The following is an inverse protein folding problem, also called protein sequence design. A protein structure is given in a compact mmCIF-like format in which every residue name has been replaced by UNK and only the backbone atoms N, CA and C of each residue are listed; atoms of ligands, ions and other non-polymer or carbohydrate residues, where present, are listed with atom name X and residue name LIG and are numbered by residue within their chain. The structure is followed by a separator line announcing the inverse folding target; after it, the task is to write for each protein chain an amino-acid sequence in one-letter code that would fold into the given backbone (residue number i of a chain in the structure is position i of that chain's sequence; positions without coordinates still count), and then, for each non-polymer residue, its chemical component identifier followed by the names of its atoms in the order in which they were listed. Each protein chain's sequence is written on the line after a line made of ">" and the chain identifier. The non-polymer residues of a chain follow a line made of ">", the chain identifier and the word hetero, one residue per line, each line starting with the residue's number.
data_IF_448979230690
#
_entry.id   IF_448979230690
#
_cell.length_a   1.000
_cell.length_b   1.000
_cell.length_c   1.000
_cell.angle_alpha   90.00
_cell.angle_beta   90.00
_cell.angle_gamma   90.00
#
_symmetry.space_group_name_H-M   'P 1'
#
loop_
_entity.id
_entity.type
_entity.pdbx_description
1 polymer ?
#
# COMPACT_ATOMS: atom_id res chain seq x y z
N UNK A 1 -9.71 -22.88 12.49
CA UNK A 1 -9.31 -21.46 12.34
C UNK A 1 -8.81 -21.02 11.02
N UNK A 2 -8.98 -19.56 10.17
CA UNK A 2 -8.83 -19.89 9.10
C UNK A 2 -7.59 -18.77 9.09
N UNK A 3 -6.63 -19.09 8.14
CA UNK A 3 -5.57 -18.03 7.81
C UNK A 3 -5.60 -17.13 6.42
N UNK A 4 -5.33 -16.20 6.54
CA UNK A 4 -5.92 -15.39 5.36
C UNK A 4 -4.53 -14.79 4.44
N UNK A 5 -4.92 -14.95 3.46
CA UNK A 5 -3.12 -14.61 2.49
C UNK A 5 -3.88 -13.98 1.20
N UNK A 6 -3.00 -12.93 0.69
CA UNK A 6 -3.13 -12.29 -0.54
C UNK A 6 -2.31 -13.24 -1.60
N UNK A 7 -2.57 -13.07 -2.83
CA UNK A 7 -1.54 -13.83 -3.52
C UNK A 7 -1.39 -12.83 -4.95
N UNK A 8 -0.21 -13.34 -5.17
CA UNK A 8 0.56 -11.92 -6.61
C UNK A 8 -0.18 -12.33 -7.96
N UNK A 9 0.54 -11.53 -9.07
CA UNK A 9 -0.26 -11.27 -10.07
C UNK A 9 0.12 -12.55 -10.97
N UNK A 10 -0.73 -12.98 -12.04
CA UNK A 10 -0.54 -13.31 -13.06
C UNK A 10 0.42 -13.16 -13.72
N UNK A 11 1.55 -14.24 -14.45
CA UNK A 11 2.22 -13.99 -15.04
C UNK A 11 2.57 -14.81 -16.34
N UNK A 12 2.78 -13.97 -17.92
CA UNK A 12 2.90 -12.58 -17.65
C UNK A 12 2.44 -11.08 -17.33
N UNK A 13 3.17 -10.41 -17.53
CA UNK A 13 2.40 -8.74 -17.51
C UNK A 13 1.68 -9.02 -18.44
N UNK A 14 1.63 -9.44 -20.01
CA UNK A 14 1.12 -9.59 -21.20
C UNK A 14 0.13 -10.39 -21.00
N UNK A 15 -0.72 -9.77 -20.38
CA UNK A 15 -2.50 -10.66 -20.58
C UNK A 15 -3.18 -11.05 -21.75
N UNK A 16 -2.86 -10.29 -22.59
CA UNK A 16 -3.08 -11.00 -24.07
C UNK A 16 -3.07 -12.80 -24.19
N UNK A 17 -1.44 -13.13 -23.73
CA UNK A 17 -0.94 -14.88 -23.49
C UNK A 17 -1.97 -15.47 -22.77
N UNK A 18 -3.14 -14.94 -21.74
CA UNK A 18 -3.21 -15.72 -20.92
C UNK A 18 -4.95 -15.19 -20.28
N UNK A 19 -5.49 -15.71 -21.46
CA UNK A 19 -6.90 -15.60 -20.97
C UNK A 19 -8.15 -16.09 -20.07
N UNK A 20 -8.63 -15.41 -19.32
CA UNK A 20 -9.49 -16.19 -18.48
C UNK A 20 -9.22 -15.96 -17.35
N UNK A 21 -9.88 -15.67 -16.22
CA UNK A 21 -9.54 -15.44 -15.00
C UNK A 21 -8.51 -15.24 -14.08
N UNK A 22 -7.17 -16.13 -14.27
CA UNK A 22 -6.22 -16.70 -13.73
C UNK A 22 -6.50 -17.04 -12.41
N UNK A 23 -7.35 -17.29 -11.94
CA UNK A 23 -7.18 -17.73 -10.66
C UNK A 23 -6.01 -18.80 -10.03
N UNK A 24 -5.46 -18.46 -8.65
CA UNK A 24 -6.16 -17.97 -7.77
C UNK A 24 -5.55 -16.54 -7.92
N UNK A 25 -4.78 -15.64 -9.12
CA UNK A 25 -4.24 -14.74 -8.88
C UNK A 25 -4.71 -13.68 -8.68
N UNK A 26 -4.10 -12.21 -7.64
CA UNK A 26 -4.65 -10.94 -7.62
C UNK A 26 -5.68 -11.28 -6.68
N UNK A 27 -5.75 -12.36 -5.70
CA UNK A 27 -7.08 -12.89 -4.78
C UNK A 27 -6.48 -12.69 -3.29
N UNK A 28 -7.80 -12.57 -2.28
CA UNK A 28 -7.27 -13.17 -1.23
C UNK A 28 -8.10 -14.19 -0.79
N UNK A 29 -7.31 -15.12 -0.31
CA UNK A 29 -7.67 -16.24 0.21
C UNK A 29 -7.78 -17.17 1.33
N UNK A 30 -8.73 -17.47 2.14
CA UNK A 30 -9.01 -18.11 3.01
C UNK A 30 -8.43 -19.52 3.11
N UNK A 31 -7.81 -19.76 3.90
CA UNK A 31 -6.97 -21.21 4.36
C UNK A 31 -7.34 -21.94 5.36
N UNK A 32 -7.63 -23.19 5.73
CA UNK A 32 -8.51 -23.83 7.10
C UNK A 32 -6.91 -24.62 7.36
N UNK A 33 -6.67 -24.13 8.78
CA UNK A 33 -4.79 -23.98 9.09
C UNK A 33 -4.97 -25.58 9.81
N UNK A 34 -5.53 -26.75 9.92
CA UNK A 34 -5.91 -27.32 10.03
C UNK A 34 -5.53 -28.28 8.56
N UNK A 35 -5.94 -28.17 7.74
CA UNK A 35 -5.50 -29.00 6.50
C UNK A 35 -5.24 -28.60 5.31
N UNK A 36 -4.93 -27.11 4.93
CA UNK A 36 -4.58 -26.24 4.41
C UNK A 36 -4.95 -26.19 2.90
N UNK A 37 -6.26 -26.58 2.93
CA UNK A 37 -7.29 -26.29 2.06
C UNK A 37 -8.35 -25.00 2.06
N UNK A 38 -8.25 -24.18 1.04
CA UNK A 38 -9.06 -23.23 0.81
C UNK A 38 -10.95 -23.21 0.72
N UNK A 39 -10.73 -22.36 1.78
CA UNK A 39 -12.37 -22.28 2.16
C UNK A 39 -13.34 -21.32 1.37
N UNK A 40 -12.48 -20.38 0.58
CA UNK A 40 -13.38 -19.55 0.15
C UNK A 40 -12.09 -18.55 -0.58
N UNK A 41 -12.37 -17.54 -1.51
CA UNK A 41 -10.98 -17.08 -2.40
C UNK A 41 -12.05 -15.69 -2.67
N UNK A 42 -11.28 -14.49 -2.84
CA UNK A 42 -12.05 -13.28 -3.23
C UNK A 42 -11.14 -12.69 -4.04
N UNK A 43 -11.28 -12.27 -5.82
CA UNK A 43 -10.32 -12.23 -6.46
C UNK A 43 -10.55 -10.59 -6.92
N UNK A 44 -9.75 -9.98 -6.75
CA UNK A 44 -9.99 -8.28 -6.81
C UNK A 44 -9.41 -7.99 -7.82
N UNK A 45 -8.84 -8.87 -9.13
CA UNK A 45 -8.33 -7.92 -10.14
C UNK A 45 -8.14 -8.96 -11.24
N UNK A 46 -9.51 -10.24 -11.53
CA UNK A 46 -9.35 -10.86 -12.29
C UNK A 46 -9.16 -10.33 -13.45
N UNK A 47 -8.11 -11.88 -14.57
CA UNK A 47 -7.45 -11.09 -15.57
C UNK A 47 -6.40 -9.79 -15.54
N UNK A 48 -5.51 -9.92 -14.47
CA UNK A 48 -5.21 -8.63 -14.08
C UNK A 48 -3.69 -8.34 -15.69
N UNK A 49 -3.87 -7.18 -15.80
CA UNK A 49 -3.07 -5.98 -16.58
C UNK A 49 -2.18 -5.00 -16.71
N UNK A 50 -1.65 -5.00 -15.35
CA UNK A 50 -1.17 -3.83 -14.86
C UNK A 50 -0.08 -3.85 -13.77
N UNK A 51 -0.24 -5.50 -13.35
CA UNK A 51 0.89 -6.10 -12.26
C UNK A 51 -0.29 -5.20 -10.69
N UNK A 52 -1.42 -5.58 -10.81
CA UNK A 52 -1.83 -5.24 -9.27
C UNK A 52 -2.00 -6.53 -8.49
N UNK A 53 -0.76 -7.04 -7.71
CA UNK A 53 -0.53 -8.13 -7.09
C UNK A 53 -2.12 -7.74 -5.68
N UNK A 54 -2.70 -9.38 -5.74
CA UNK A 54 -3.67 -9.04 -4.29
C UNK A 54 -2.79 -9.28 -3.37
N UNK A 55 -1.95 -9.42 -3.35
CA UNK A 55 -0.88 -9.49 -1.65
C UNK A 55 -1.16 -8.90 -0.79
N UNK A 56 -1.91 -8.01 -0.77
CA UNK A 56 -1.63 -6.57 0.22
C UNK A 56 -3.06 -7.46 1.60
N UNK A 57 -2.34 -7.03 3.30
CA UNK A 57 -2.94 -7.60 3.87
C UNK A 57 -4.40 -7.52 4.31
N UNK A 58 -4.73 -8.76 4.81
CA UNK A 58 -6.44 -8.80 4.73
C UNK A 58 -6.81 -8.85 6.69
N UNK A 59 -6.83 -7.49 7.01
CA UNK A 59 -6.90 -7.08 8.05
C UNK A 59 -8.67 -7.64 8.58
N UNK A 60 -8.84 -8.50 9.98
CA UNK A 60 -9.80 -8.62 10.23
C UNK A 60 -10.14 -7.91 11.62
N UNK A 61 -11.55 -7.30 11.70
CA UNK A 61 -12.11 -6.83 12.59
C UNK A 61 -13.53 -7.08 12.94
N UNK A 62 -14.33 -6.11 13.72
CA UNK A 62 -15.63 -7.01 14.34
C UNK A 62 -16.50 -5.17 13.43
N UNK A 63 -17.25 -5.68 12.70
CA UNK A 63 -18.16 -4.83 12.17
C UNK A 63 -19.52 -5.06 12.17
N UNK A 64 -20.86 -4.13 13.05
CA UNK A 64 -22.13 -4.56 13.22
C UNK A 64 -22.16 -5.79 13.68
N UNK A 65 -21.60 -6.40 14.71
CA UNK A 65 -21.28 -7.34 15.14
C UNK A 65 -20.89 -8.83 14.69
N UNK A 66 -20.61 -8.77 13.17
CA UNK A 66 -19.94 -9.37 12.26
C UNK A 66 -18.51 -9.60 12.36
N UNK A 67 -17.62 -10.50 12.17
CA UNK A 67 -16.44 -10.45 12.00
C UNK A 67 -16.04 -10.76 10.46
N UNK A 68 -15.39 -9.42 10.34
CA UNK A 68 -15.37 -8.74 8.71
C UNK A 68 -13.70 -8.68 8.74
N UNK A 69 -13.11 -8.64 6.97
CA UNK A 69 -12.30 -8.16 6.92
C UNK A 69 -12.15 -7.17 5.84
N UNK A 70 -10.88 -6.40 5.62
CA UNK A 70 -10.63 -5.30 5.18
C UNK A 70 -9.13 -5.35 4.12
N UNK A 71 -9.34 -4.94 3.14
CA UNK A 71 -7.87 -5.01 2.60
C UNK A 71 -7.98 -3.76 1.75
N UNK A 72 -6.80 -2.85 1.37
CA UNK A 72 -6.82 -1.39 0.70
C UNK A 72 -5.28 -2.28 -0.22
N UNK A 73 -6.32 -2.48 -1.74
CA UNK A 73 -5.24 -3.16 -2.62
C UNK A 73 -4.40 -2.10 -3.63
N UNK A 74 -3.79 -2.97 -4.20
CA UNK A 74 -2.19 -2.25 -5.87
C UNK A 74 -3.72 -1.50 -6.44
N UNK A 75 -4.81 -2.17 -6.62
CA UNK A 75 -5.79 -1.83 -7.69
C UNK A 75 -6.36 -0.40 -7.13
N UNK A 76 -6.18 0.16 -5.99
CA UNK A 76 -6.92 1.23 -5.78
C UNK A 76 -7.96 1.38 -5.23
N UNK A 77 -8.85 0.17 -4.94
CA UNK A 77 -9.86 -0.29 -4.00
C UNK A 77 -9.65 -1.03 -2.98
N UNK A 78 -10.62 -0.62 -2.25
CA UNK A 78 -10.41 -1.09 -0.90
C UNK A 78 -12.08 -1.71 -0.64
N UNK A 79 -11.63 -2.85 -0.05
CA UNK A 79 -12.43 -4.05 -0.06
C UNK A 79 -13.22 -4.94 1.53
N UNK A 80 -14.07 -4.73 1.36
CA UNK A 80 -14.71 -5.35 3.00
C UNK A 80 -15.48 -6.47 2.98
N UNK A 81 -14.62 -7.59 3.49
CA UNK A 81 -15.38 -9.26 3.34
C UNK A 81 -16.22 -9.52 4.41
N UNK A 82 -16.67 -10.17 4.31
CA UNK A 82 -17.23 -11.41 5.42
C UNK A 82 -16.04 -12.68 5.55
N UNK A 83 -15.18 -12.56 6.19
CA UNK A 83 -13.99 -12.94 7.20
C UNK A 83 -14.54 -14.57 6.73
N UNK A 84 -15.95 -14.95 7.06
CA UNK A 84 -16.16 -16.54 7.74
C UNK A 84 -16.11 -16.91 6.18
N UNK A 85 -16.46 -15.87 4.94
CA UNK A 85 -17.31 -16.74 4.13
C UNK A 85 -16.68 -15.83 2.33
N UNK A 86 -15.59 -15.18 2.66
CA UNK A 86 -15.51 -14.24 1.77
C UNK A 86 -16.40 -13.18 0.83
N UNK A 87 -17.84 -13.37 1.34
CA UNK A 87 -18.55 -12.36 0.57
C UNK A 87 -18.52 -10.98 1.08
N UNK A 88 -18.09 -10.14 -0.48
CA UNK A 88 -18.25 -8.85 -0.72
C UNK A 88 -19.37 -7.91 0.20
N UNK A 89 -19.09 -7.19 1.13
CA UNK A 89 -20.01 -6.08 2.17
C UNK A 89 -19.97 -4.82 1.06
N UNK A 90 -18.78 -4.07 1.08
CA UNK A 90 -18.36 -2.99 0.32
C UNK A 90 -17.02 -3.22 -0.44
N UNK A 91 -17.28 -2.06 -1.47
CA UNK A 91 -15.62 -2.00 -1.88
C UNK A 91 -16.09 -0.44 -2.84
N UNK A 92 -15.17 0.53 -2.45
CA UNK A 92 -14.60 1.88 -2.62
C UNK A 92 -13.33 2.12 -3.05
N UNK A 93 -13.29 3.45 -4.00
CA UNK A 93 -11.50 3.96 -3.92
C UNK A 93 -11.00 4.27 -3.21
N UNK A 94 -10.07 4.09 -2.16
CA UNK A 94 -9.23 4.61 -1.26
C UNK A 94 -8.10 5.79 -2.00
N UNK A 95 -7.76 5.63 -3.33
CA UNK A 95 -7.50 6.99 -4.11
C UNK A 95 -8.04 7.72 -5.00
N UNK A 96 -7.52 8.67 -5.02
CA UNK A 96 -8.27 9.79 -6.16
C UNK A 96 -8.84 9.36 -7.80
N UNK A 97 -7.79 8.66 -8.29
CA UNK A 97 -7.83 8.37 -9.58
C UNK A 97 -7.89 6.87 -9.21
N UNK A 98 -8.88 6.16 -10.25
CA UNK A 98 -8.87 4.51 -10.96
C UNK A 98 -9.19 5.22 -11.90
N UNK A 99 -8.08 4.47 -12.99
CA UNK A 99 -8.97 5.00 -14.18
C UNK A 99 -9.06 3.63 -15.20
N UNK A 100 -8.58 1.77 -14.82
CA UNK A 100 -8.70 0.45 -15.21
C UNK A 100 -9.89 0.10 -15.05
N UNK A 101 -10.68 0.56 -13.92
CA UNK A 101 -12.47 0.15 -14.00
C UNK A 101 -13.03 1.45 -13.42
N UNK A 102 -14.26 1.97 -13.28
CA UNK A 102 -14.87 2.54 -13.09
C UNK A 102 -15.95 2.48 -11.70
N UNK A 103 -15.93 1.23 -11.30
CA UNK A 103 -16.14 0.62 -9.78
C UNK A 103 -16.36 -0.73 -9.54
N UNK A 104 -16.20 -1.21 -8.42
CA UNK A 104 -16.67 -3.08 -8.30
C UNK A 104 -17.92 -3.16 -8.08
N UNK A 105 -18.80 -4.02 -9.15
CA UNK A 105 -20.34 -4.87 -8.93
C UNK A 105 -20.46 -5.05 -7.55
N UNK A 106 -21.71 -4.29 -6.61
CA UNK A 106 -21.34 -5.17 -5.16
C UNK A 106 -22.02 -6.33 -5.40
N UNK A 107 -22.78 -6.58 -6.57
CA UNK A 107 -23.72 -7.77 -6.91
C UNK A 107 -22.82 -8.97 -7.09
N UNK A 108 -21.82 -8.82 -7.76
CA UNK A 108 -20.92 -10.03 -8.69
C UNK A 108 -19.93 -9.95 -7.84
N UNK A 109 -19.40 -8.64 -7.32
CA UNK A 109 -17.80 -9.19 -6.53
C UNK A 109 -17.06 -8.49 -7.86
N UNK A 110 -17.13 -8.42 -9.12
CA UNK A 110 -16.30 -7.68 -10.03
C UNK A 110 -16.13 -6.50 -10.34
N UNK A 111 -14.73 -5.97 -11.18
CA UNK A 111 -14.74 -4.82 -11.54
C UNK A 111 -15.14 -4.79 -12.74
N UNK A 112 -16.18 -3.17 -12.64
CA UNK A 112 -16.21 -2.85 -13.76
C UNK A 112 -15.20 -2.15 -14.97
N UNK A 113 -14.60 -3.28 -15.41
CA UNK A 113 -12.97 -2.87 -16.24
C UNK A 113 -13.84 -1.81 -17.56
N UNK A 114 -12.61 -0.70 -17.87
CA UNK A 114 -12.50 0.33 -18.76
C UNK A 114 -12.00 -0.49 -19.63
N UNK A 115 -12.22 -1.40 -21.25
CA UNK A 115 -11.52 -2.29 -21.48
C UNK A 115 -10.06 -1.13 -22.54
N UNK A 116 -10.28 0.41 -22.71
CA UNK A 116 -9.37 1.21 -23.49
C UNK A 116 -8.17 1.49 -22.61
N UNK A 117 -8.53 1.09 -21.17
CA UNK A 117 -7.53 1.01 -20.45
C UNK A 117 -6.24 -0.04 -20.22
N UNK A 118 -6.93 -0.98 -21.02
CA UNK A 118 -5.79 -2.36 -20.66
C UNK A 118 -5.07 -1.93 -22.01
N UNK A 119 -3.41 -2.29 -21.55
CA UNK A 119 -2.34 -2.55 -22.67
C UNK A 119 -2.57 -3.20 -23.94
N UNK A 120 -2.78 -2.78 -25.02
CA UNK A 120 -2.80 -3.62 -26.46
C UNK A 120 -2.03 -4.68 -26.71
N UNK A 121 -2.76 -5.49 -27.37
CA UNK A 121 -1.82 -6.85 -27.81
C UNK A 121 -0.90 -6.26 -28.96
N UNK A 122 -0.05 -6.33 -28.81
CA UNK A 122 1.32 -6.18 -29.36
C UNK A 122 1.13 -6.56 -30.74
N UNK A 123 0.24 -8.15 -31.15
CA UNK A 123 0.31 -8.97 -32.43
C UNK A 123 -0.77 -7.71 -33.62
N UNK A 124 -0.96 -6.83 -32.80
CA UNK A 124 -2.29 -6.56 -33.20
C UNK A 124 -1.73 -4.69 -33.92
N UNK A 125 -0.09 -4.53 -33.28
CA UNK A 125 0.86 -3.20 -33.31
C UNK A 125 1.67 -3.43 -35.23
N UNK A 126 1.90 -2.46 -35.35
CA UNK A 126 2.04 -2.16 -36.66
C UNK A 126 3.32 -3.05 -37.22
N UNK A 127 4.07 -3.48 -36.51
CA UNK A 127 5.46 -4.10 -36.61
C UNK A 127 5.36 -5.53 -35.58
N UNK A 128 4.34 -5.74 -34.84
CA UNK A 128 4.19 -7.14 -34.19
C UNK A 128 4.68 -6.88 -32.47
N UNK A 129 5.46 -5.64 -32.36
CA UNK A 129 6.94 -5.86 -31.09
C UNK A 129 5.99 -4.85 -30.07
N UNK A 130 5.24 -4.21 -30.24
CA UNK A 130 4.59 -3.33 -29.13
C UNK A 130 3.28 -2.48 -29.14
N UNK A 131 2.30 -3.39 -28.09
CA UNK A 131 1.00 -2.89 -28.03
C UNK A 131 0.57 -1.42 -27.84
N UNK A 132 -0.57 -1.00 -27.95
CA UNK A 132 -0.67 0.58 -28.11
C UNK A 132 -0.50 0.92 -26.40
N UNK A 133 0.19 1.92 -26.31
CA UNK A 133 0.41 2.59 -24.78
C UNK A 133 -0.75 3.06 -23.92
N UNK A 134 -1.18 2.18 -22.81
CA UNK A 134 -2.15 3.53 -22.42
C UNK A 134 -1.79 4.16 -21.30
N UNK A 135 -2.51 4.59 -20.56
CA UNK A 135 -2.15 5.67 -18.75
C UNK A 135 -3.25 5.00 -18.12
N UNK A 136 -2.65 4.19 -17.18
CA UNK A 136 -3.12 3.61 -15.84
C UNK A 136 -2.58 4.19 -14.61
N UNK A 137 -3.80 4.34 -13.97
CA UNK A 137 -3.91 5.24 -12.76
C UNK A 137 -4.49 3.62 -11.92
N UNK A 138 -4.13 3.37 -10.69
CA UNK A 138 -2.82 3.31 -10.14
C UNK A 138 -1.41 3.49 -11.03
N UNK A 139 -0.92 2.95 -10.85
CA UNK A 139 0.51 2.92 -11.31
C UNK A 139 0.59 1.24 -11.03
N UNK A 140 1.81 0.08 -11.59
CA UNK A 140 2.03 -1.14 -11.31
C UNK A 140 2.39 -1.19 -9.77
N UNK A 141 3.04 0.04 -8.95
CA UNK A 141 2.99 0.15 -7.71
C UNK A 141 1.91 -0.07 -6.96
N UNK A 142 1.29 0.96 -7.00
CA UNK A 142 -0.53 0.21 -6.43
C UNK A 142 -0.87 1.71 -5.84
N UNK A 143 -2.11 1.65 -5.41
CA UNK A 143 -3.03 2.31 -4.16
C UNK A 143 -1.95 1.95 -3.44
N UNK A 144 -1.20 1.05 -2.83
CA UNK A 144 -0.64 1.09 -2.03
C UNK A 144 -0.22 -0.23 -2.22
N UNK A 145 1.15 -1.02 -1.52
CA UNK A 145 1.86 -1.81 -1.53
C UNK A 145 2.52 -2.44 -0.59
N UNK A 146 3.69 -3.23 -0.20
CA UNK A 146 4.07 -3.99 0.80
C UNK A 146 3.09 -3.21 2.50
N UNK A 147 3.41 -2.13 2.25
CA UNK A 147 3.40 -1.83 3.74
C UNK A 147 2.32 -1.73 4.24
N UNK A 148 2.02 -2.35 5.06
CA UNK A 148 1.08 -2.45 6.14
C UNK A 148 -0.19 -1.87 6.59
N UNK A 149 -1.55 -1.44 6.14
CA UNK A 149 -2.28 -0.42 7.20
C UNK A 149 -2.41 -0.53 8.55
N UNK A 150 -2.95 0.45 9.46
CA UNK A 150 -3.56 -0.32 11.09
C UNK A 150 -5.21 0.15 10.81
N UNK A 151 -5.43 -0.65 11.92
CA UNK A 151 -6.98 -0.68 11.95
C UNK A 151 -6.92 0.01 13.83
N UNK A 152 -8.14 0.89 14.15
CA UNK A 152 -8.39 1.31 15.51
C UNK A 152 -9.56 1.11 15.95
N UNK A 153 -10.02 0.42 16.73
CA UNK A 153 -11.49 -0.24 17.26
C UNK A 153 -12.06 1.17 18.21
N UNK A 154 -11.25 1.34 18.54
CA UNK A 154 -12.20 2.82 19.10
C UNK A 154 -12.45 3.89 18.34
N UNK A 155 -11.38 4.21 16.82
CA UNK A 155 -12.02 4.82 15.66
C UNK A 155 -12.77 4.64 14.90
N UNK A 156 -13.01 3.28 14.89
CA UNK A 156 -13.15 2.27 13.42
C UNK A 156 -12.85 2.31 12.16
N UNK A 157 -11.96 3.26 12.37
CA UNK A 157 -10.55 3.44 10.90
C UNK A 157 -9.72 2.76 10.85
N UNK A 158 -9.41 2.67 9.25
CA UNK A 158 -8.30 1.96 8.96
C UNK A 158 -7.38 3.42 8.40
N UNK A 159 -6.44 2.74 8.62
CA UNK A 159 -5.08 3.84 8.49
C UNK A 159 -4.55 3.36 7.51
N UNK A 160 -4.41 3.96 6.34
CA UNK A 160 -4.06 3.55 4.90
C UNK A 160 -2.77 4.05 4.33
N UNK A 161 -1.54 4.35 3.89
CA UNK A 161 -0.35 4.58 3.75
C UNK A 161 -0.34 4.19 1.91
N UNK A 162 -0.71 5.83 1.62
CA UNK A 162 -1.37 5.64 -0.07
C UNK A 162 -0.69 6.20 -1.10
N UNK A 163 -0.74 6.00 -2.16
CA UNK A 163 0.21 6.55 -2.98
C UNK A 163 -0.86 7.16 -4.44
N UNK A 164 -0.56 8.24 -4.62
CA UNK A 164 -1.26 9.50 -6.33
C UNK A 164 -0.38 8.97 -6.93
N UNK A 165 -0.23 8.00 -8.18
CA UNK A 165 0.60 7.66 -9.25
C UNK A 165 0.05 7.59 -10.13
N UNK A 166 0.21 7.20 -11.48
CA UNK A 166 0.25 6.67 -12.71
C UNK A 166 1.15 6.29 -13.01
N UNK A 167 0.87 5.16 -14.22
CA UNK A 167 2.23 5.13 -15.68
C UNK A 167 1.61 5.27 -17.08
N UNK A 168 2.37 5.75 -17.86
CA UNK A 168 2.15 4.62 -18.95
C UNK A 168 2.74 3.45 -19.24
N UNK A 169 2.00 2.59 -19.92
CA UNK A 169 1.86 0.94 -20.03
C UNK A 169 1.52 0.85 -21.12
N UNK A 170 2.51 -0.62 -21.74
CA UNK A 170 2.32 -0.97 -23.34
C UNK A 170 2.60 -2.53 -22.74
N UNK A 171 2.33 -3.69 -23.70
CA UNK A 171 2.81 -4.74 -23.77
C UNK A 171 3.55 -4.86 -25.14
N UNK A 172 4.32 -6.45 -24.79
CA UNK A 172 5.26 -6.58 -25.79
C UNK A 172 5.48 -8.31 -25.72
N UNK A 173 5.63 -8.17 -26.96
CA UNK A 173 5.75 -10.39 -27.08
C UNK A 173 7.17 -10.63 -25.91
N UNK A 174 6.99 -12.01 -25.26
CA UNK A 174 7.47 -12.46 -24.35
C UNK A 174 7.53 -14.06 -24.25
N UNK A 175 8.84 -14.97 -24.42
CA UNK A 175 9.05 -16.51 -24.33
C UNK A 175 9.22 -16.78 -22.72
N UNK A 176 8.84 -16.91 -22.28
CA UNK A 176 8.98 -18.21 -20.67
C UNK A 176 10.81 -18.55 -20.85
N UNK A 177 11.85 -17.83 -20.11
CA UNK A 177 12.95 -18.36 -19.65
C UNK A 177 12.81 -18.33 -18.07
N UNK A 178 13.87 -20.24 -18.01
CA UNK A 178 13.72 -20.23 -16.20
C UNK A 178 14.83 -19.80 -15.88
N UNK A 179 14.33 -18.99 -14.84
CA UNK A 179 15.34 -17.74 -14.38
C UNK A 179 15.46 -16.17 -15.33
N UNK A 180 14.79 -15.51 -16.17
CA UNK A 180 14.92 -15.04 -16.72
C UNK A 180 13.55 -14.24 -15.99
N UNK A 181 13.90 -13.25 -16.17
CA UNK A 181 12.04 -11.87 -16.35
C UNK A 181 11.23 -12.21 -16.85
N UNK A 182 10.00 -12.14 -16.68
CA UNK A 182 9.27 -13.01 -17.70
C UNK A 182 7.75 -11.32 -17.40
N UNK A 183 8.21 -10.41 -17.73
CA UNK A 183 6.71 -8.97 -18.39
C UNK A 183 6.24 -9.52 -19.31
N UNK A 184 6.73 -9.24 -20.36
CA UNK A 184 6.16 -8.62 -21.67
C UNK A 184 5.46 -7.34 -21.64
N UNK A 185 5.83 -6.91 -20.77
CA UNK A 185 5.20 -5.49 -20.90
C UNK A 185 6.46 -4.39 -20.52
N UNK A 186 6.09 -3.11 -20.96
CA UNK A 186 7.50 -1.94 -20.85
C UNK A 186 6.49 -0.65 -20.02
N UNK A 187 6.93 0.23 -19.30
CA UNK A 187 6.28 1.16 -18.36
C UNK A 187 7.02 2.44 -17.98
N UNK A 188 6.38 3.31 -17.55
CA UNK A 188 7.21 4.50 -17.12
C UNK A 188 5.81 5.16 -16.26
N UNK A 189 6.46 5.08 -14.85
CA UNK A 189 6.07 5.79 -13.92
C UNK A 189 5.77 7.38 -13.97
N UNK A 190 4.43 7.68 -13.63
CA UNK A 190 4.53 9.40 -13.90
C UNK A 190 3.79 9.66 -12.82
N UNK A 191 4.09 11.10 -12.08
CA UNK A 191 3.26 11.89 -11.10
C UNK A 191 1.93 12.31 -11.50
N UNK A 192 0.97 12.08 -10.73
CA UNK A 192 -0.37 12.78 -11.52
C UNK A 192 -0.73 14.25 -10.31
N UNK A 193 0.29 14.42 -9.41
CA UNK A 193 0.39 16.11 -8.65
C UNK A 193 1.21 16.23 -8.76
N UNK A 194 1.60 17.52 -8.58
CA UNK A 194 2.69 18.45 -8.70
C UNK A 194 3.30 18.40 -7.07
N UNK A 195 2.56 18.40 -6.24
CA UNK A 195 3.05 18.73 -4.60
C UNK A 195 2.92 17.68 -3.36
N UNK A 196 2.39 16.33 -4.48
CA UNK A 196 2.35 14.99 -3.39
C UNK A 196 2.12 13.60 -4.17
N UNK A 197 2.93 12.77 -3.76
CA UNK A 197 2.76 11.79 -4.10
C UNK A 197 1.94 10.32 -2.57
N UNK A 198 2.64 10.75 -2.00
CA UNK A 198 1.89 10.01 -0.64
C UNK A 198 1.14 10.71 -0.05
N UNK A 199 0.23 9.80 0.36
CA UNK A 199 -1.05 10.72 1.51
C UNK A 199 -1.54 9.37 2.20
N UNK A 200 -1.01 9.23 3.90
CA UNK A 200 -1.86 8.37 4.98
C UNK A 200 -3.28 8.96 4.72
N UNK A 201 -3.94 8.45 4.56
CA UNK A 201 -5.99 7.99 4.84
C UNK A 201 -6.11 7.52 5.80
N UNK A 202 -6.85 8.34 6.59
CA UNK A 202 -8.08 7.71 7.37
C UNK A 202 -9.39 7.03 6.74
N UNK A 203 -9.68 6.04 6.78
CA UNK A 203 -10.66 5.53 5.63
C UNK A 203 -11.56 4.38 6.22
N UNK A 204 -13.12 5.40 6.60
CA UNK A 204 -13.91 4.52 7.20
C UNK A 204 -14.50 2.93 6.37
N UNK A 205 -14.49 1.53 6.89
CA UNK A 205 -14.95 0.71 6.17
C UNK A 205 -16.54 0.39 5.91
N UNK A 206 -17.11 0.95 6.77
CA UNK A 206 -18.74 1.04 6.69
C UNK A 206 -19.38 2.01 5.45
N UNK A 207 -19.04 3.01 5.76
CA UNK A 207 -19.05 4.18 4.46
C UNK A 207 -18.42 4.48 3.41
N UNK A 208 -16.88 4.26 3.39
CA UNK A 208 -16.19 4.31 2.28
C UNK A 208 -15.47 5.28 1.82
N UNK A 209 -15.69 6.46 3.23
CA UNK A 209 -15.38 7.80 3.05
C UNK A 209 -13.85 7.87 4.19
N UNK A 210 -13.03 9.14 3.00
CA UNK A 210 -12.16 9.13 3.50
C UNK A 210 -12.18 10.46 4.43
N UNK A 211 -12.12 9.80 5.83
CA UNK A 211 -12.57 11.08 7.07
C UNK A 211 -11.45 12.16 6.74
N UNK A 212 -9.84 11.84 6.85
CA UNK A 212 -9.01 12.57 6.75
C UNK A 212 -7.52 12.43 5.32
N UNK A 213 -6.58 13.58 5.47
CA UNK A 213 -5.73 12.61 4.81
C UNK A 213 -4.24 13.80 5.24
N UNK A 214 -3.32 12.95 5.37
CA UNK A 214 -2.07 13.68 5.28
C UNK A 214 -1.07 13.53 4.24
N UNK A 215 -1.02 14.53 3.31
CA UNK A 215 0.25 14.22 2.14
C UNK A 215 1.31 14.53 2.70
N UNK A 216 2.23 13.31 1.78
CA UNK A 216 3.42 13.49 1.62
C UNK A 216 4.03 13.71 0.23
N UNK A 217 5.25 14.75 0.01
CA UNK A 217 5.77 15.16 -1.21
C UNK A 217 6.33 13.03 -2.00
N UNK A 218 7.27 12.29 -0.98
CA UNK A 218 7.68 11.24 -1.34
C UNK A 218 6.71 10.59 -1.19
N UNK A 219 6.74 9.10 -2.15
CA UNK A 219 5.64 7.72 -1.81
C UNK A 219 5.64 7.45 -0.56
N UNK A 220 4.31 6.95 -0.12
CA UNK A 220 4.69 6.30 1.30
C UNK A 220 4.98 4.54 1.02
N UNK A 221 6.02 4.18 1.67
CA UNK A 221 6.45 3.27 1.66
C UNK A 221 6.82 2.19 3.00
N UNK A 222 6.09 3.01 4.32
CA UNK A 222 6.70 2.01 5.41
C UNK A 222 5.01 2.15 5.75
N UNK A 223 5.16 0.92 7.06
CA UNK A 223 3.71 0.43 7.73
C UNK A 223 3.44 1.57 8.53
N UNK A 224 2.16 1.21 8.69
CA UNK A 224 1.57 1.83 9.92
C UNK A 224 0.97 1.26 11.61
N UNK A 225 1.58 2.32 12.86
CA UNK A 225 0.34 1.77 13.94
C UNK A 225 -0.17 2.86 13.99
N UNK A 226 -1.40 1.86 15.38
CA UNK A 226 -2.32 3.00 15.33
C UNK A 226 -2.35 2.46 17.21
N UNK A 227 -2.48 3.39 18.10
CA UNK A 227 -3.01 2.85 19.55
C UNK A 227 -4.16 3.56 20.27
N UNK A 228 -4.53 2.84 21.51
CA UNK A 228 -5.56 3.28 22.13
C UNK A 228 -5.31 4.23 23.01
N UNK A 229 -4.11 5.54 22.96
CA UNK A 229 -3.77 6.91 22.84
C UNK A 229 -4.22 7.69 22.02
N UNK A 230 -4.93 7.58 20.84
CA UNK A 230 -5.67 8.04 20.06
C UNK A 230 -4.34 8.92 19.06
N UNK A 231 -3.22 7.53 18.73
CA UNK A 231 -2.07 8.14 17.87
C UNK A 231 -2.30 7.36 16.65
N UNK A 232 -1.42 7.53 15.78
CA UNK A 232 -1.02 6.76 14.56
C UNK A 232 0.48 7.14 14.15
N UNK A 233 1.04 6.76 14.14
CA UNK A 233 2.46 6.86 14.05
C UNK A 233 2.97 6.24 12.37
N UNK A 234 3.44 6.62 11.66
CA UNK A 234 3.84 5.83 10.21
C UNK A 234 5.46 7.09 9.61
N UNK A 235 6.04 5.86 9.06
CA UNK A 235 7.46 6.35 8.40
C UNK A 235 7.05 7.29 7.07
N UNK A 236 7.86 7.84 7.15
CA UNK A 236 8.30 8.73 5.33
C UNK A 236 9.79 8.19 4.99
N UNK A 237 10.08 8.40 3.52
CA UNK A 237 11.03 8.29 3.13
C UNK A 237 12.25 9.43 3.07
N UNK A 238 11.82 10.83 3.33
CA UNK A 238 12.49 11.17 3.77
C UNK A 238 13.27 11.33 5.44
N UNK A 239 12.65 10.68 5.82
CA UNK A 239 13.44 9.83 7.27
C UNK A 239 12.93 10.10 8.93
N UNK A 240 11.15 11.16 8.25
CA UNK A 240 10.53 11.22 9.20
C UNK A 240 10.00 9.86 9.97
N UNK A 241 10.04 9.87 11.13
CA UNK A 241 8.88 8.91 12.07
C UNK A 241 7.78 10.19 12.72
N UNK A 242 6.53 10.16 12.04
CA UNK A 242 5.67 11.09 12.33
C UNK A 242 4.44 10.38 13.41
N UNK A 243 3.52 11.13 14.29
CA UNK A 243 2.71 10.55 14.48
C UNK A 243 1.54 11.68 14.66
N UNK A 244 0.40 11.19 14.31
CA UNK A 244 -0.73 12.37 14.07
C UNK A 244 -2.02 11.95 14.91
N UNK A 245 -3.27 12.83 15.62
CA UNK A 245 -3.55 12.54 16.26
C UNK A 245 -5.02 11.80 15.15
N UNK A 246 -5.17 10.44 16.15
CA UNK A 246 -5.92 9.64 14.65
C UNK A 246 -7.58 9.83 14.57
N UNK A 247 -8.20 10.65 15.14
CA UNK A 247 -9.25 11.56 14.50
C UNK A 247 -9.02 12.23 13.48
N UNK A 248 -8.30 13.27 13.87
CA UNK A 248 -8.18 14.17 12.43
C UNK A 248 -7.02 14.30 11.90
N UNK A 249 -5.66 13.49 11.63
CA UNK A 249 -4.86 13.62 10.62
C UNK A 249 -3.76 14.74 11.31
N UNK A 250 -4.17 15.42 12.18
CA UNK A 250 -3.11 16.32 12.75
C UNK A 250 -1.78 15.89 13.33
N UNK A 251 -0.48 16.19 12.56
CA UNK A 251 0.57 15.93 13.36
C UNK A 251 0.97 16.27 14.48
N UNK A 252 0.71 15.78 15.34
CA UNK A 252 1.87 16.40 16.92
C UNK A 252 3.10 16.07 17.29
N UNK A 253 3.80 14.77 16.26
CA UNK A 253 4.97 14.80 16.71
C UNK A 253 5.81 14.05 15.73
N UNK A 254 7.01 14.34 15.81
CA UNK A 254 8.09 13.79 14.42
C UNK A 254 9.62 13.76 14.76
N UNK A 255 10.59 12.57 14.07
CA UNK A 255 11.91 12.82 14.43
C UNK A 255 12.04 12.46 13.50
N UNK A 256 13.16 12.90 12.70
CA UNK A 256 14.25 12.73 11.58
C UNK A 256 15.31 11.46 11.90
N UNK A 257 15.14 10.20 11.65
CA UNK A 257 16.37 9.41 11.79
C UNK A 257 17.14 9.31 11.16
N UNK A 258 17.19 9.64 10.16
CA UNK A 258 18.62 10.13 8.86
C UNK A 258 18.31 9.17 7.73
N UNK A 259 17.49 8.24 8.16
CA UNK A 259 16.99 7.85 6.26
C UNK A 259 15.73 6.92 6.26
N UNK A 260 15.44 6.76 5.14
CA UNK A 260 13.87 6.59 5.04
C UNK A 260 13.22 5.23 5.64
N UNK A 261 11.84 5.87 6.48
CA UNK A 261 11.70 4.95 7.22
C UNK A 261 10.63 3.63 6.31
N UNK A 262 10.84 2.81 6.24
CA UNK A 262 9.91 1.58 5.38
C UNK A 262 9.62 0.28 6.42
N UNK A 263 9.93 0.15 7.28
CA UNK A 263 9.08 -0.44 7.89
C UNK A 263 8.32 -0.37 8.91
N UNK A 264 7.27 -0.84 9.36
CA UNK A 264 5.86 -0.65 10.22
C UNK A 264 6.76 -0.24 11.84
N UNK A 265 6.09 1.03 12.55
CA UNK A 265 6.51 1.29 13.60
C UNK A 265 5.83 -0.18 14.95
N UNK A 266 6.57 -0.09 15.65
CA UNK A 266 6.20 -1.65 17.06
C UNK A 266 6.09 -0.41 18.29
N UNK A 267 4.92 -0.77 19.27
CA UNK A 267 4.84 -0.49 20.61
C UNK A 267 5.00 -1.32 21.81
N UNK A 268 5.64 -1.82 22.54
CA UNK A 268 5.44 -2.38 23.71
C UNK A 268 5.47 -1.53 25.04
N UNK A 269 5.12 -2.16 26.33
CA UNK A 269 5.71 -1.69 27.69
C UNK A 269 6.71 -2.66 28.04
N UNK A 270 7.58 -1.15 29.21
CA UNK A 270 8.33 -2.26 29.78
C UNK A 270 9.21 -1.68 31.03
N UNK A 271 8.80 -2.74 31.92
CA UNK A 271 9.07 -1.69 34.07
C UNK A 271 8.23 -0.74 33.45
N UNK A 272 6.68 -1.16 33.00
CA UNK A 272 5.76 0.47 33.12
C UNK A 272 6.19 1.53 32.53
N UNK A 273 7.33 1.97 31.27
CA UNK A 273 6.77 2.95 30.31
C UNK A 273 6.73 2.24 29.00
N UNK A 274 6.00 2.91 27.97
CA UNK A 274 6.01 2.56 26.96
C UNK A 274 7.09 2.91 25.99
N UNK A 275 7.30 1.78 24.84
CA UNK A 275 8.29 2.21 24.42
C UNK A 275 7.77 2.31 23.04
N UNK A 276 8.18 2.69 21.75
CA UNK A 276 7.89 2.85 20.58
C UNK A 276 9.35 2.47 19.41
N UNK A 277 9.41 1.63 18.59
CA UNK A 277 10.12 1.52 17.74
C UNK A 277 10.11 0.95 16.34
N UNK A 278 11.01 1.29 15.27
CA UNK A 278 10.94 1.14 13.83
C UNK A 278 12.34 1.02 13.63
N UNK A 279 12.43 0.60 12.32
CA UNK A 279 13.64 0.52 11.01
C UNK A 279 13.31 1.77 10.45
N UNK A 280 14.85 1.97 10.25
CA UNK A 280 15.24 3.10 9.15
C UNK A 280 16.34 2.29 8.23
N UNK A 281 15.95 2.66 6.95
CA UNK A 281 16.86 2.32 6.02
C UNK A 281 16.19 2.22 4.46
N UNK A 282 16.21 3.29 3.63
CA UNK A 282 15.47 3.93 2.47
C UNK A 282 15.96 2.44 1.54
N UNK A 283 14.80 1.69 0.84
CA UNK A 283 14.95 0.81 -0.48
C UNK A 283 13.81 0.71 -0.94
N UNK A 284 13.36 -0.68 -1.49
CA UNK A 284 12.79 -1.20 -1.74
C UNK A 284 12.07 -0.92 -3.21
N UNK A 285 10.87 -1.07 -4.06
CA UNK A 285 11.08 -0.92 -5.58
C UNK A 285 11.56 0.13 -5.88
N UNK A 286 10.65 1.48 -5.38
CA UNK A 286 10.61 3.41 -5.80
C UNK A 286 12.35 3.00 -6.72
N UNK A 287 12.82 3.34 -6.18
CA UNK A 287 14.45 3.78 -6.27
C UNK A 287 14.91 2.96 -7.73
N UNK A 288 14.40 1.67 -8.21
CA UNK A 288 14.42 0.89 -8.85
C UNK A 288 13.25 0.93 -10.48
N UNK A 289 12.32 1.04 -9.75
CA UNK A 289 10.94 0.82 -10.50
C UNK A 289 10.14 2.20 -10.71
N UNK A 290 10.71 3.15 -10.11
CA UNK A 290 9.96 4.26 -10.09
C UNK A 290 9.53 5.14 -11.05
N UNK A 291 10.07 4.87 -12.18
CA UNK A 291 10.27 6.02 -13.42
C UNK A 291 10.35 7.93 -13.07
N UNK A 292 9.76 8.32 -13.46
CA UNK A 292 9.95 9.87 -13.31
C UNK A 292 9.88 9.99 -11.52
N UNK A 293 8.93 9.38 -10.24
CA UNK A 293 9.20 9.66 -9.63
C UNK A 293 10.35 9.50 -8.58
N UNK A 294 11.51 8.17 -9.30
CA UNK A 294 12.54 7.71 -8.91
C UNK A 294 13.55 9.35 -8.87
N UNK A 295 13.68 10.15 -9.55
CA UNK A 295 13.98 11.36 -9.63
C UNK A 295 13.95 12.59 -8.50
N UNK A 296 12.58 12.30 -8.22
CA UNK A 296 11.83 13.08 -7.17
C UNK A 296 12.43 12.47 -5.10
N UNK A 297 12.99 11.48 -5.71
CA UNK A 297 13.66 10.77 -4.43
C UNK A 297 15.49 10.43 -4.28
N UNK A 298 15.71 10.92 -5.60
CA UNK A 298 16.92 10.44 -5.75
C UNK A 298 18.09 11.40 -4.52
N UNK A 299 17.60 11.59 -3.85
CA UNK A 299 18.43 12.79 -2.87
C UNK A 299 18.18 12.05 -1.30
N UNK A 300 17.34 11.04 -1.50
CA UNK A 300 17.44 9.85 -0.11
C UNK A 300 18.97 9.32 -0.05
N UNK A 301 19.21 9.33 0.78
CA UNK A 301 20.42 8.30 1.23
C UNK A 301 20.15 7.30 1.89
N UNK A 302 20.85 6.24 1.58
CA UNK A 302 20.81 4.58 2.71
C UNK A 302 20.94 5.11 3.74
N UNK A 303 20.29 3.64 4.32
CA UNK A 303 20.66 3.45 5.84
C UNK A 303 20.68 2.32 6.37
N UNK A 304 20.53 1.85 7.42
CA UNK A 304 20.27 0.51 8.63
C UNK A 304 20.11 0.73 9.93
N UNK A 305 19.32 1.25 10.52
CA UNK A 305 19.19 1.72 12.01
C UNK A 305 18.27 1.14 12.53
N UNK A 306 18.13 0.60 13.68
CA UNK A 306 16.52 0.38 14.55
C UNK A 306 17.13 1.77 15.68
N UNK A 307 15.48 2.46 15.67
CA UNK A 307 15.71 3.48 16.45
C UNK A 307 14.20 3.28 17.43
N UNK A 308 15.09 3.51 18.96
CA UNK A 308 13.54 2.99 19.88
C UNK A 308 13.65 4.40 20.58
N UNK A 309 12.55 4.81 20.87
CA UNK A 309 11.73 5.95 21.46
C UNK A 309 10.89 5.42 22.65
N UNK A 310 11.34 6.34 23.86
CA UNK A 310 10.03 5.92 25.49
C UNK A 310 9.58 7.15 25.21
N UNK A 311 8.13 7.03 25.95
CA UNK A 311 7.11 7.66 26.92
C UNK A 311 7.70 8.00 28.09
N UNK A 312 8.15 8.98 28.38
CA UNK A 312 7.97 9.25 30.11
C UNK A 312 6.92 9.19 30.71
N UNK A 313 6.65 8.90 31.86
CA UNK A 313 5.43 8.33 32.59
C UNK A 313 4.76 9.61 33.11
N UNK A 314 3.69 9.90 33.39
CA UNK A 314 3.51 11.41 33.25
C UNK A 314 3.68 12.04 34.56
N UNK A 315 4.41 13.24 34.50
CA UNK A 315 4.94 13.81 35.21
C UNK A 315 6.58 13.51 36.10
N UNK A 316 7.35 13.10 34.29
CA UNK A 316 8.27 12.90 34.76
C UNK A 316 8.74 14.09 33.93
N UNK A 317 9.69 15.37 34.23
CA UNK A 317 10.28 15.70 34.13
C UNK A 317 11.54 15.71 32.94
N UNK A 318 11.61 15.48 31.99
CA UNK A 318 12.49 15.16 30.86
C UNK A 318 13.30 16.12 30.93
N UNK A 319 14.56 15.18 31.33
CA UNK A 319 15.83 16.12 30.94
C UNK A 319 16.05 16.58 30.32
N UNK A 320 16.51 18.36 29.74
CA UNK A 320 16.45 19.09 28.63
C UNK A 320 17.84 18.38 28.24
N UNK A 321 17.10 18.00 26.76
CA UNK A 321 17.83 17.23 25.41
C UNK A 321 18.95 18.38 25.51
N UNK A 322 20.24 17.73 25.74
CA UNK A 322 21.76 18.87 25.70
C UNK A 322 21.54 19.65 24.39
N UNK A 323 21.62 20.96 24.29
CA UNK A 323 21.74 21.67 22.66
C UNK A 323 22.68 21.37 21.37
N UNK A 324 23.70 20.30 22.14
CA UNK A 324 24.83 20.01 21.18
C UNK A 324 23.88 18.80 19.88
N UNK A 325 22.90 18.17 20.79
CA UNK A 325 22.06 17.04 20.07
C UNK A 325 21.62 17.27 19.08
N UNK A 326 20.58 19.05 19.06
CA UNK A 326 19.96 19.42 18.45
C UNK A 326 20.61 19.95 16.95
N UNK A 327 21.97 20.11 17.17
CA UNK A 327 23.01 20.79 16.33
C UNK A 327 23.48 19.63 15.22
N UNK A 328 23.41 18.48 15.58
CA UNK A 328 23.97 17.36 14.55
C UNK A 328 22.43 17.13 13.26
N UNK A 329 21.31 17.61 13.67
CA UNK A 329 20.41 17.97 12.16
C UNK A 329 20.79 18.70 11.17
N UNK A 330 21.47 19.87 11.83
CA UNK A 330 21.38 20.99 10.91
C UNK A 330 22.53 21.04 10.31
N UNK A 331 23.78 20.29 9.96
CA UNK A 331 24.53 20.51 9.09
C UNK A 331 25.06 19.12 7.68
N UNK A 332 23.87 19.04 7.43
CA UNK A 332 23.89 18.84 5.62
C UNK A 332 22.67 19.88 4.58
N UNK A 333 23.32 20.78 4.84
CA UNK A 333 22.83 21.64 3.48
C UNK A 333 23.64 21.21 2.34
#
# INVERSE_FOLDING_TARGET
>A
GLAYFGTGNPAPWNSHLRQGDNLFSCSTVAIDVKTGQIKWHYQGTPNDGWDFDGVNEFITFDMDGKRMGAKADRNGFFYVLDAGNGKLENAFPFVKKVTWATGIDLKTGRPNYVPENRPGDPTAGADGKKGNVVFSAPSFLGGKNQMPMAYSPDTKLFYVPSNEWGMEIWNEPITYKKGAAYLGAGFTIKTINDDYIGALRAVDPKTGKIVWEVKNNAPLWGGVLTTAGNLVFWGTPEGLLKAADAKTGKVVWEFQTGSGVVAPPVTWMQNGEQYVSVVSGWGGAVPLWGGDVAKRVSFLEQGGMVWTFKIPKAGTQTAEVPADAQTQVAAVR
#
